data_IF_671275537999
#
_entry.id   IF_671275537999
#
_cell.length_a   1.000
_cell.length_b   1.000
_cell.length_c   1.000
_cell.angle_alpha   90.00
_cell.angle_beta   90.00
_cell.angle_gamma   90.00
#
_symmetry.space_group_name_H-M   'P 1'
#
loop_
_entity.id
_entity.type
_entity.pdbx_description
1 polymer ?
#
# COMPACT_ATOMS: atom_id res chain seq x y z
N UNK A 1 -4.87 17.72 4.57
CA UNK A 1 -4.95 16.45 5.10
C UNK A 1 -3.81 15.96 5.95
N UNK A 2 -4.09 14.72 7.29
CA UNK A 2 -3.52 14.70 8.41
C UNK A 2 -2.08 13.30 7.01
N UNK A 3 -1.24 13.87 8.10
CA UNK A 3 0.04 12.62 7.29
C UNK A 3 -0.33 10.98 7.45
N UNK A 4 -0.35 10.80 6.10
CA UNK A 4 -1.11 9.39 6.29
C UNK A 4 -0.35 8.08 6.87
N UNK A 5 -1.27 7.27 7.04
CA UNK A 5 -0.40 6.47 8.29
C UNK A 5 -0.54 4.95 7.62
N UNK A 6 0.42 4.48 6.82
CA UNK A 6 0.52 3.14 6.05
C UNK A 6 1.60 2.11 6.85
N UNK A 7 1.13 1.18 6.84
CA UNK A 7 1.41 -0.02 7.68
C UNK A 7 2.76 -0.59 5.93
N UNK A 8 3.67 -1.26 7.19
CA UNK A 8 4.67 -1.80 5.79
C UNK A 8 4.95 -2.09 4.93
N UNK A 9 4.78 0.15 4.67
CA UNK A 9 4.65 0.78 3.15
C UNK A 9 4.79 2.39 4.00
N UNK A 10 5.43 2.91 2.60
CA UNK A 10 6.01 4.21 2.87
C UNK A 10 5.37 5.32 1.48
N UNK A 11 5.55 6.33 1.82
CA UNK A 11 5.16 7.25 1.08
C UNK A 11 5.49 7.89 0.10
N UNK A 12 5.84 8.49 -1.19
CA UNK A 12 6.85 9.06 -2.17
C UNK A 12 7.08 10.22 -1.32
N UNK A 13 6.21 11.12 -0.58
CA UNK A 13 6.35 12.01 0.01
C UNK A 13 6.12 12.75 0.87
N UNK A 14 6.49 12.62 1.94
CA UNK A 14 6.71 12.63 3.55
C UNK A 14 6.24 13.95 4.04
N UNK A 15 5.48 14.84 4.18
CA UNK A 15 5.43 16.20 4.72
C UNK A 15 4.27 16.26 5.64
N UNK A 16 4.15 17.19 6.31
CA UNK A 16 3.99 17.53 8.06
C UNK A 16 2.44 17.46 7.75
N UNK A 17 1.95 18.52 6.88
CA UNK A 17 0.77 18.97 5.79
C UNK A 17 0.89 18.85 4.43
N UNK A 18 -0.60 18.28 4.25
CA UNK A 18 -0.69 18.54 2.70
C UNK A 18 -2.07 19.03 2.60
N UNK A 19 -1.82 19.83 1.49
CA UNK A 19 -3.25 20.78 0.52
C UNK A 19 -3.98 20.26 0.25
N UNK A 20 -5.04 21.02 -0.11
CA UNK A 20 -6.15 20.22 -1.38
C UNK A 20 -5.74 20.16 -2.75
N UNK A 21 -5.91 19.21 -3.07
CA UNK A 21 -5.65 17.92 -4.24
C UNK A 21 -4.15 17.95 -4.25
N UNK A 22 -3.08 17.70 -3.62
CA UNK A 22 -1.66 17.23 -2.98
C UNK A 22 -2.55 15.75 -3.15
N UNK A 23 -1.44 14.80 -4.22
CA UNK A 23 -1.49 13.93 -4.32
C UNK A 23 0.11 13.29 -3.73
N UNK A 24 -0.37 11.85 -2.98
CA UNK A 24 0.72 11.36 -2.84
C UNK A 24 0.59 9.64 -3.41
N UNK A 25 1.82 9.23 -3.65
CA UNK A 25 2.08 8.07 -4.09
C UNK A 25 2.49 6.78 -2.96
N UNK A 26 1.80 5.31 -2.47
CA UNK A 26 2.29 4.41 -1.61
C UNK A 26 2.80 3.81 -2.48
N UNK A 27 3.84 3.00 -1.59
CA UNK A 27 4.94 2.12 -1.77
C UNK A 27 4.90 1.04 -0.78
N UNK A 28 5.00 -0.15 -0.76
CA UNK A 28 4.74 -1.31 0.21
C UNK A 28 6.52 -1.79 0.05
N UNK A 29 6.58 -2.14 1.36
CA UNK A 29 7.95 -2.95 0.94
C UNK A 29 7.94 -3.61 0.59
N UNK A 30 9.41 -4.62 0.27
CA UNK A 30 9.75 -5.62 -0.16
C UNK A 30 8.97 -7.28 0.31
N UNK A 31 8.37 -7.57 -0.42
CA UNK A 31 7.28 -9.09 0.08
C UNK A 31 5.92 -8.56 0.65
N UNK A 32 5.86 -7.33 0.17
CA UNK A 32 4.24 -6.85 0.39
C UNK A 32 3.41 -6.13 -0.71
N UNK A 33 2.64 -7.14 -0.36
CA UNK A 33 1.47 -6.44 -2.16
C UNK A 33 0.84 -5.48 -1.67
N UNK A 34 0.50 -4.34 -2.25
CA UNK A 34 -0.18 -3.19 -1.90
C UNK A 34 -1.73 -3.44 -2.45
N UNK A 35 -2.65 -3.32 -1.56
CA UNK A 35 -4.18 -3.60 -1.77
C UNK A 35 -4.74 -2.41 -0.92
N UNK A 36 -5.23 -1.82 -2.50
CA UNK A 36 -6.31 -0.78 -2.78
C UNK A 36 -5.59 -0.06 -3.60
N UNK A 37 -5.58 1.24 -3.48
CA UNK A 37 -5.12 2.57 -4.26
C UNK A 37 -3.86 2.82 -4.25
N UNK A 38 -2.84 2.96 -5.14
CA UNK A 38 -1.35 3.17 -5.26
C UNK A 38 -1.39 4.63 -5.05
N UNK A 39 -2.41 5.86 -5.17
CA UNK A 39 -2.68 7.05 -4.85
C UNK A 39 -3.19 7.49 -4.44
N UNK A 40 -3.23 8.20 -3.41
CA UNK A 40 -4.41 8.99 -2.74
C UNK A 40 -4.35 10.32 -2.78
N UNK A 41 -5.70 11.11 -3.02
CA UNK A 41 -5.79 12.82 -3.44
C UNK A 41 -5.61 13.16 -1.96
N UNK A 42 -5.54 14.45 -1.45
CA UNK A 42 -6.27 15.09 -0.84
C UNK A 42 -7.26 16.11 -0.79
N UNK A 43 -8.47 15.89 -0.34
CA UNK A 43 -10.04 16.33 -0.53
C UNK A 43 -9.78 17.72 0.04
N UNK A 44 -10.80 18.72 -0.08
CA UNK A 44 -11.24 19.61 0.29
C UNK A 44 -11.75 19.71 2.12
N UNK A 45 -12.28 18.23 2.53
CA UNK A 45 -12.27 17.95 3.78
C UNK A 45 -11.26 17.15 4.39
N UNK A 46 -10.42 17.67 4.34
CA UNK A 46 -8.87 17.35 4.57
C UNK A 46 -9.10 15.67 4.64
N UNK A 47 -9.41 14.62 3.94
CA UNK A 47 -9.23 13.50 3.67
C UNK A 47 -8.89 13.23 2.69
N UNK A 48 -8.11 11.80 2.40
CA UNK A 48 -7.52 11.03 1.18
C UNK A 48 -8.19 10.43 0.90
N UNK A 49 -8.77 10.86 -0.47
CA UNK A 49 -9.05 9.74 -1.27
C UNK A 49 -8.74 9.53 -2.62
N UNK A 50 -8.56 8.12 -2.93
CA UNK A 50 -9.22 6.86 -2.69
C UNK A 50 -8.70 6.82 -0.94
N UNK A 51 -9.13 6.22 0.25
CA UNK A 51 -8.48 5.38 1.23
C UNK A 51 -7.02 5.14 1.25
N UNK A 52 -6.34 5.55 2.22
CA UNK A 52 -5.24 4.70 2.63
C UNK A 52 -4.96 3.09 2.12
N UNK A 53 -3.77 2.82 1.32
CA UNK A 53 -3.88 1.36 1.23
C UNK A 53 -3.48 0.49 2.28
N UNK A 54 -3.46 -1.00 2.32
CA UNK A 54 -3.19 -1.59 2.94
C UNK A 54 -1.98 -2.06 2.31
N UNK A 55 -0.66 -2.24 2.97
CA UNK A 55 0.02 -2.97 2.50
C UNK A 55 0.06 -4.54 3.31
N UNK A 56 -0.59 -5.56 2.39
CA UNK A 56 -0.88 -7.06 2.87
C UNK A 56 0.78 -8.15 2.73
N UNK A 57 0.84 -8.75 3.55
CA UNK A 57 2.32 -9.47 3.43
C UNK A 57 1.65 -10.51 1.96
N UNK A 58 2.46 -10.12 0.93
CA UNK A 58 2.18 -11.18 -0.15
C UNK A 58 2.34 -12.63 0.76
N UNK A 59 0.96 -13.07 1.04
CA UNK A 59 1.20 -14.53 1.00
C UNK A 59 2.36 -15.43 0.14
N UNK A 60 3.72 -15.81 0.65
CA UNK A 60 4.60 -16.16 -0.35
C UNK A 60 3.56 -17.82 -1.19
N UNK A 61 3.02 -17.17 -2.18
CA UNK A 61 2.87 -18.29 -3.39
C UNK A 61 3.76 -19.39 -3.18
N UNK A 62 4.31 -19.76 -1.78
CA UNK A 62 4.67 -21.51 -1.50
C UNK A 62 4.12 -22.43 -2.08
N UNK A 63 3.10 -22.05 -3.13
CA UNK A 63 1.95 -23.00 -4.33
C UNK A 63 2.99 -23.65 -5.28
N UNK A 64 5.01 -23.34 -5.04
CA UNK A 64 5.88 -24.30 -5.32
C UNK A 64 6.77 -24.76 -4.22
N UNK A 65 6.04 -25.67 -2.98
CA UNK A 65 6.63 -26.78 -2.76
C UNK A 65 5.57 -27.60 -2.41
N UNK A 66 4.76 -28.01 -3.17
CA UNK A 66 3.71 -29.18 -3.19
C UNK A 66 3.62 -29.65 -4.38
N UNK A 67 4.13 -29.64 -5.76
CA UNK A 67 4.11 -30.02 -6.66
C UNK A 67 5.50 -31.21 -6.88
N UNK A 68 5.70 -31.96 -6.09
CA UNK A 68 6.97 -32.90 -6.20
C UNK A 68 6.41 -33.96 -5.29
N UNK A 69 4.95 -34.28 -5.29
CA UNK A 69 4.81 -35.67 -4.72
C UNK A 69 4.60 -36.63 -6.26
N UNK A 70 5.59 -37.41 -6.07
CA UNK A 70 5.80 -38.48 -7.16
C UNK A 70 4.84 -39.55 -7.29
N UNK A 71 3.98 -39.80 -8.03
CA UNK A 71 3.28 -41.09 -7.79
C UNK A 71 4.37 -42.21 -8.61
N UNK A 72 3.45 -43.46 -8.25
CA UNK A 72 4.28 -44.86 -8.02
C UNK A 72 5.66 -45.34 -9.07
#
# INVERSE_FOLDING_TARGET
>A
CPAPQIQNGRVSVLKYRYTYKDTVSFMCNEGFTLRGHRTARCQANKTWEPPVPVCEQGKCQHSDLSALQIPP
#
